data_IF_151906458899
#
_entry.id   IF_151906458899
#
_cell.length_a   1.000
_cell.length_b   1.000
_cell.length_c   1.000
_cell.angle_alpha   90.00
_cell.angle_beta   90.00
_cell.angle_gamma   90.00
#
_symmetry.space_group_name_H-M   'P 1'
#
loop_
_entity.id
_entity.type
_entity.pdbx_description
1 polymer ?
#
# COMPACT_ATOMS: atom_id res chain seq x y z
N UNK A 1 -38.58 29.72 -23.41
CA UNK A 1 -38.10 29.44 -22.67
C UNK A 1 -37.25 28.62 -22.97
N UNK A 2 -36.38 28.44 -23.79
CA UNK A 2 -35.23 28.71 -24.58
C UNK A 2 -33.93 29.14 -23.39
N UNK A 3 -32.70 28.92 -23.74
CA UNK A 3 -31.75 28.18 -24.80
C UNK A 3 -30.58 26.93 -23.90
N UNK A 4 -30.84 26.38 -25.24
CA UNK A 4 -29.69 25.39 -25.21
C UNK A 4 -28.32 25.80 -25.31
N UNK A 5 -27.29 25.88 -23.92
CA UNK A 5 -25.90 26.07 -24.15
C UNK A 5 -25.33 24.95 -24.60
N UNK A 6 -25.21 25.06 -26.34
CA UNK A 6 -24.76 24.13 -27.10
C UNK A 6 -24.28 25.12 -28.26
N UNK A 7 -22.80 25.75 -28.28
CA UNK A 7 -22.42 26.39 -28.84
C UNK A 7 -21.35 25.38 -29.58
N UNK A 8 -21.48 24.83 -30.95
CA UNK A 8 -21.15 23.79 -31.29
C UNK A 8 -19.44 24.62 -31.98
N UNK A 9 -18.50 24.18 -30.98
CA UNK A 9 -17.33 24.80 -31.67
C UNK A 9 -16.66 24.37 -32.53
N UNK A 10 -17.18 24.39 -33.92
CA UNK A 10 -16.25 23.97 -35.50
C UNK A 10 -15.33 24.79 -35.04
N UNK A 11 -14.28 24.26 -35.23
CA UNK A 11 -12.23 24.47 -34.71
C UNK A 11 -11.70 23.61 -34.30
N UNK A 12 -10.63 22.66 -34.87
CA UNK A 12 -10.15 21.37 -34.49
C UNK A 12 -9.85 21.83 -33.21
N UNK A 13 -10.22 21.16 -32.11
CA UNK A 13 -9.03 21.08 -30.94
C UNK A 13 -7.59 21.12 -31.40
N UNK A 14 -6.74 22.01 -31.00
CA UNK A 14 -5.38 22.09 -31.21
C UNK A 14 -4.87 20.85 -30.68
N UNK A 15 -4.67 19.64 -30.98
CA UNK A 15 -4.03 18.24 -30.16
C UNK A 15 -2.85 18.84 -29.58
N UNK A 16 -1.88 19.75 -29.38
CA UNK A 16 -1.12 20.15 -28.78
C UNK A 16 -1.39 20.62 -27.42
N UNK A 17 -2.61 21.87 -27.61
CA UNK A 17 -3.16 22.13 -26.77
C UNK A 17 -4.00 20.93 -25.55
N UNK A 18 -4.75 20.09 -26.55
CA UNK A 18 -5.67 19.32 -25.76
C UNK A 18 -4.08 17.96 -25.06
N UNK A 19 -3.23 17.96 -25.98
CA UNK A 19 -1.85 16.97 -24.55
C UNK A 19 -1.28 17.92 -23.58
N UNK A 20 -1.59 19.01 -23.90
CA UNK A 20 -0.59 20.13 -22.76
C UNK A 20 -1.40 20.15 -21.70
N UNK A 21 -2.72 20.53 -21.87
CA UNK A 21 -4.15 20.37 -20.86
C UNK A 21 -3.93 19.13 -19.58
N UNK A 22 -3.92 18.11 -20.64
CA UNK A 22 -4.05 16.59 -20.01
C UNK A 22 -3.12 16.10 -18.99
N UNK A 23 -1.21 16.85 -19.78
CA UNK A 23 -0.21 16.54 -19.48
C UNK A 23 -0.53 17.19 -17.93
N UNK A 24 -0.69 18.74 -18.31
CA UNK A 24 -0.94 19.33 -16.79
C UNK A 24 -1.79 19.15 -15.90
N UNK A 25 -2.87 18.48 -15.89
CA UNK A 25 -3.78 18.22 -15.27
C UNK A 25 -3.30 16.60 -14.75
N UNK A 26 -2.38 16.01 -15.39
CA UNK A 26 -1.63 14.37 -14.39
C UNK A 26 -0.96 14.80 -13.77
N UNK A 27 0.34 16.27 -14.29
CA UNK A 27 1.70 16.37 -13.62
C UNK A 27 1.02 16.65 -11.88
N UNK A 28 -0.46 17.69 -12.09
CA UNK A 28 -0.92 18.21 -11.14
C UNK A 28 -1.80 17.05 -9.99
N UNK A 29 -2.16 16.17 -10.50
CA UNK A 29 -2.66 15.14 -9.93
C UNK A 29 -1.87 14.37 -9.54
N UNK A 30 -0.24 14.02 -9.92
CA UNK A 30 0.93 13.29 -9.53
C UNK A 30 1.49 13.88 -8.13
N UNK A 31 1.40 15.03 -8.03
CA UNK A 31 1.60 16.33 -7.02
C UNK A 31 0.76 16.22 -6.22
N UNK A 32 -0.18 15.81 -5.94
CA UNK A 32 -1.21 15.65 -5.08
C UNK A 32 -0.70 14.52 -4.17
N UNK A 33 -0.77 13.31 -5.00
CA UNK A 33 -0.18 11.95 -4.46
C UNK A 33 0.66 12.16 -3.97
N UNK A 34 1.75 12.47 -4.13
CA UNK A 34 3.29 12.43 -3.74
C UNK A 34 3.49 13.29 -2.27
N UNK A 35 2.54 14.36 -2.36
CA UNK A 35 1.75 15.45 -1.07
C UNK A 35 1.51 14.60 -0.29
N UNK A 36 0.12 13.89 -0.71
CA UNK A 36 -0.56 12.81 0.47
C UNK A 36 0.59 11.98 0.97
N UNK A 37 1.12 11.27 -0.18
CA UNK A 37 2.17 10.31 0.22
C UNK A 37 2.91 10.10 1.49
N UNK A 38 3.60 11.98 1.35
CA UNK A 38 4.10 12.87 2.57
C UNK A 38 3.81 13.12 3.89
N UNK A 39 2.73 12.99 3.33
CA UNK A 39 1.94 13.39 4.81
C UNK A 39 1.26 12.21 5.47
N UNK A 40 1.10 10.90 5.38
CA UNK A 40 0.89 9.59 5.32
C UNK A 40 2.24 9.47 6.23
N UNK A 41 3.38 9.20 5.55
CA UNK A 41 4.98 9.21 6.06
C UNK A 41 5.06 9.74 7.40
N UNK A 42 4.73 11.51 7.13
CA UNK A 42 4.71 12.33 8.56
C UNK A 42 3.94 11.90 9.36
N UNK A 43 2.59 11.02 9.59
CA UNK A 43 2.05 10.65 10.53
C UNK A 43 2.58 9.63 11.40
N UNK A 44 3.07 8.36 10.49
CA UNK A 44 3.76 7.76 10.94
C UNK A 44 5.23 7.90 11.94
N UNK A 45 5.81 8.88 11.32
CA UNK A 45 7.11 9.40 11.98
C UNK A 45 7.11 9.89 13.25
N UNK A 46 5.63 11.46 13.07
CA UNK A 46 5.24 11.90 14.12
C UNK A 46 4.52 11.11 15.20
N UNK A 47 3.87 9.62 15.12
CA UNK A 47 3.38 9.16 15.79
C UNK A 47 3.84 8.67 17.24
N UNK A 48 3.09 9.55 18.00
CA UNK A 48 3.54 9.29 19.57
C UNK A 48 2.21 9.01 20.60
N UNK A 49 1.32 8.00 19.97
CA UNK A 49 0.17 7.55 20.41
C UNK A 49 -0.47 5.81 20.02
N UNK A 50 -1.32 5.40 20.20
CA UNK A 50 -1.59 4.18 20.74
C UNK A 50 -1.28 3.15 19.47
N UNK A 51 -1.65 2.97 18.43
CA UNK A 51 -1.68 2.25 17.48
C UNK A 51 -0.92 2.72 15.83
N UNK A 52 0.39 2.03 15.99
CA UNK A 52 1.08 2.02 14.74
C UNK A 52 0.96 1.32 14.03
N UNK A 53 0.21 -0.05 14.12
CA UNK A 53 0.06 -0.92 13.18
C UNK A 53 -0.89 0.09 12.49
N UNK A 54 -2.08 0.39 12.78
CA UNK A 54 -2.92 1.16 11.39
C UNK A 54 -2.67 2.11 11.28
N UNK A 55 -1.81 2.78 11.16
CA UNK A 55 -0.92 3.85 10.28
C UNK A 55 -0.13 3.74 9.34
N UNK A 56 0.62 2.27 9.39
CA UNK A 56 0.59 1.08 8.82
C UNK A 56 -0.06 1.11 7.37
N UNK A 57 -0.87 -0.08 8.53
CA UNK A 57 -1.89 -0.44 7.25
C UNK A 57 -2.72 0.47 6.34
N UNK A 58 -3.13 1.86 6.75
CA UNK A 58 -3.73 2.94 6.04
C UNK A 58 -2.65 3.05 5.04
N UNK A 59 -1.06 3.21 5.24
CA UNK A 59 -0.18 3.75 4.34
C UNK A 59 0.08 2.70 3.16
N UNK A 60 0.08 1.24 3.44
CA UNK A 60 0.32 1.14 2.45
C UNK A 60 -1.08 0.29 2.02
N UNK A 61 -2.36 0.28 2.11
CA UNK A 61 -3.48 0.29 1.84
C UNK A 61 -3.46 1.45 0.73
N UNK A 62 -3.26 2.95 0.93
CA UNK A 62 -3.26 3.59 0.11
C UNK A 62 -2.18 3.26 -1.36
N UNK A 63 -1.16 2.91 -0.97
CA UNK A 63 -0.06 2.47 -1.68
C UNK A 63 -0.60 1.53 -2.97
N UNK A 64 -1.04 0.63 -2.22
CA UNK A 64 -1.47 -0.76 -3.21
C UNK A 64 -2.73 0.29 -4.35
N UNK A 65 -3.32 1.11 -3.56
CA UNK A 65 -4.70 1.81 -4.46
C UNK A 65 -4.09 2.60 -5.71
N UNK A 66 -3.31 3.04 -5.15
CA UNK A 66 -2.87 4.66 -6.11
C UNK A 66 -1.61 4.66 -7.08
N UNK A 67 -0.74 3.02 -6.83
CA UNK A 67 0.33 2.48 -7.76
C UNK A 67 -0.15 1.51 -8.24
N UNK A 68 -1.33 0.61 -9.26
CA UNK A 68 -1.56 -1.06 -9.40
C UNK A 68 -0.34 -1.12 -10.55
N UNK A 69 0.50 -0.80 -11.04
CA UNK A 69 1.43 -1.22 -11.94
C UNK A 69 2.96 -2.00 -10.96
N UNK A 70 2.46 -1.77 -9.58
CA UNK A 70 3.43 -2.52 -9.08
C UNK A 70 4.20 -1.05 -8.47
N UNK A 71 4.25 -0.74 -7.30
CA UNK A 71 5.05 0.28 -6.49
C UNK A 71 6.71 0.00 -6.48
N UNK A 72 7.53 0.47 -7.11
CA UNK A 72 9.06 0.72 -6.83
C UNK A 72 9.04 1.44 -5.50
N UNK A 73 9.10 0.51 -4.14
CA UNK A 73 9.41 0.21 -2.97
C UNK A 73 8.00 0.30 -2.34
N UNK A 74 7.21 -0.59 -2.47
CA UNK A 74 5.62 -1.30 -1.98
C UNK A 74 7.02 -2.68 -0.61
N UNK A 75 8.03 -3.19 -1.00
CA UNK A 75 8.61 -4.41 -0.57
C UNK A 75 9.58 -3.57 0.76
N UNK A 76 9.83 -2.19 0.59
CA UNK A 76 10.71 -1.30 0.87
C UNK A 76 10.07 -0.80 2.64
N UNK A 77 8.33 -0.34 2.26
CA UNK A 77 7.96 -0.05 3.10
C UNK A 77 6.91 -0.87 3.72
N UNK A 78 6.95 -2.17 3.03
CA UNK A 78 6.25 -3.62 4.23
C UNK A 78 7.79 -4.07 5.05
N UNK A 79 8.48 -3.73 4.20
CA UNK A 79 10.09 -4.12 5.53
C UNK A 79 10.34 -3.48 6.17
N UNK A 80 10.23 -1.52 5.96
CA UNK A 80 10.38 -0.86 7.13
C UNK A 80 9.14 -1.30 8.05
N UNK A 81 7.55 -1.69 7.70
CA UNK A 81 6.66 -1.36 8.49
C UNK A 81 6.87 -2.61 9.54
N UNK A 82 7.19 -3.64 8.95
CA UNK A 82 7.79 -5.65 9.68
C UNK A 82 8.63 -4.74 10.85
N UNK A 83 9.61 -4.18 10.18
CA UNK A 83 10.86 -4.09 11.49
C UNK A 83 10.46 -3.15 11.85
N UNK A 84 9.31 -2.02 11.91
CA UNK A 84 9.69 -1.09 13.21
C UNK A 84 8.33 -1.57 13.81
N UNK A 85 7.58 -1.92 13.48
CA UNK A 85 6.30 -2.90 14.56
C UNK A 85 7.32 -4.04 15.53
N UNK A 86 8.22 -4.59 14.91
CA UNK A 86 8.86 -5.61 15.66
C UNK A 86 9.63 -4.86 16.90
N UNK A 87 10.16 -4.16 16.66
CA UNK A 87 10.88 -3.03 17.45
C UNK A 87 9.63 -2.27 18.32
N UNK A 88 8.69 -2.55 18.37
CA UNK A 88 7.40 -1.35 19.03
C UNK A 88 7.09 -2.14 20.06
N UNK A 89 6.91 -1.15 21.55
CA UNK A 89 6.56 -1.60 22.64
C UNK A 89 5.43 -2.63 22.82
N UNK A 90 4.61 -2.29 22.01
CA UNK A 90 3.39 -3.15 22.21
C UNK A 90 3.33 -4.50 20.71
N UNK A 91 4.74 -4.96 19.96
CA UNK A 91 5.00 -5.95 19.53
C UNK A 91 4.02 -7.48 20.04
N UNK A 92 4.03 -7.86 21.04
CA UNK A 92 3.38 -8.80 21.66
C UNK A 92 1.50 -8.82 21.47
N UNK A 93 1.04 -7.83 21.44
CA UNK A 93 0.01 -7.82 20.95
C UNK A 93 -0.25 -8.12 19.54
N UNK A 94 0.79 -7.49 18.70
CA UNK A 94 0.57 -7.45 17.35
C UNK A 94 1.02 -8.93 16.78
N UNK A 95 1.25 -9.74 17.26
CA UNK A 95 1.72 -11.18 16.99
C UNK A 95 0.19 -11.58 16.86
N UNK A 96 -1.29 -11.38 17.62
CA UNK A 96 -2.37 -11.62 17.75
C UNK A 96 -3.09 -10.85 16.87
N UNK A 97 -2.83 -9.98 16.10
CA UNK A 97 -3.97 -8.95 15.29
C UNK A 97 -3.60 -9.14 13.82
N UNK A 98 -4.44 -9.81 13.20
CA UNK A 98 -4.82 -10.00 12.23
C UNK A 98 -4.55 -9.04 11.17
N UNK A 99 -4.27 -7.98 11.32
CA UNK A 99 -3.62 -7.18 10.55
C UNK A 99 -2.19 -6.87 10.05
N UNK A 100 -1.52 -7.46 11.21
CA UNK A 100 -0.41 -7.32 11.43
C UNK A 100 0.47 -8.96 10.34
N UNK A 101 -0.31 -10.13 10.76
CA UNK A 101 -0.11 -10.99 9.86
C UNK A 101 -0.77 -10.54 8.40
N UNK A 102 -1.74 -10.13 8.22
CA UNK A 102 -1.55 -9.81 6.67
C UNK A 102 -0.45 -8.57 6.00
N UNK A 103 0.07 -8.20 6.76
CA UNK A 103 1.67 -7.22 6.10
C UNK A 103 2.45 -8.00 5.89
N UNK A 104 2.68 -9.10 7.02
CA UNK A 104 3.59 -10.06 6.35
C UNK A 104 3.27 -10.93 5.41
N UNK A 105 2.06 -11.43 5.53
CA UNK A 105 1.24 -12.13 3.94
C UNK A 105 2.00 -11.56 2.90
N UNK A 106 1.87 -9.90 2.77
CA UNK A 106 2.36 -9.26 1.74
C UNK A 106 2.98 -9.36 1.29
N UNK A 107 4.17 -9.00 2.40
CA UNK A 107 5.29 -9.04 2.17
C UNK A 107 6.11 -10.43 1.30
N UNK A 108 5.58 -11.23 2.27
CA UNK A 108 5.87 -13.07 1.28
C UNK A 108 5.77 -13.11 -0.25
N UNK A 109 4.44 -12.42 -0.42
CA UNK A 109 4.05 -12.84 -1.89
C UNK A 109 4.89 -11.79 -2.51
N UNK A 110 6.17 -11.12 -2.19
CA UNK A 110 6.61 -10.27 -2.86
C UNK A 110 8.32 -11.19 -3.25
N UNK A 111 8.27 -12.53 -2.63
CA UNK A 111 9.72 -13.16 -2.72
C UNK A 111 9.15 -14.63 -3.22
N UNK A 112 10.28 -15.15 -4.15
CA UNK A 112 10.06 -16.16 -4.59
C UNK A 112 9.83 -17.81 -4.06
N UNK A 113 10.83 -17.22 -2.93
CA UNK A 113 10.76 -18.33 -2.17
C UNK A 113 10.40 -17.84 -0.48
N UNK A 114 9.16 -17.85 -0.61
CA UNK A 114 8.27 -17.67 0.55
C UNK A 114 8.46 -18.45 2.03
N UNK A 115 8.73 -19.39 2.16
CA UNK A 115 8.99 -20.31 3.39
C UNK A 115 9.84 -19.95 4.57
N UNK A 116 10.85 -18.94 3.66
CA UNK A 116 11.45 -18.26 4.70
C UNK A 116 10.68 -17.77 5.70
N UNK A 117 10.13 -16.71 5.08
CA UNK A 117 9.02 -15.85 5.99
C UNK A 117 7.94 -16.00 6.71
N UNK A 118 7.20 -17.11 6.05
CA UNK A 118 6.48 -18.52 6.92
C UNK A 118 6.96 -19.04 8.44
N UNK A 119 8.37 -19.39 8.16
CA UNK A 119 8.85 -20.01 9.23
C UNK A 119 9.55 -19.33 10.15
N UNK A 120 10.11 -18.19 10.05
CA UNK A 120 9.98 -16.69 10.81
C UNK A 120 8.90 -16.53 11.59
N UNK A 121 7.01 -16.18 10.70
CA UNK A 121 6.04 -15.97 11.62
C UNK A 121 5.85 -17.17 12.61
N UNK A 122 6.09 -18.41 12.27
CA UNK A 122 5.89 -19.59 13.20
C UNK A 122 7.11 -19.65 14.08
N UNK A 123 8.38 -19.41 14.21
CA UNK A 123 9.44 -18.81 14.98
C UNK A 123 8.61 -17.72 15.95
N UNK A 124 8.45 -17.08 15.71
CA UNK A 124 8.11 -16.22 16.24
C UNK A 124 6.89 -15.76 17.24
N UNK A 125 5.50 -17.01 16.55
CA UNK A 125 4.24 -17.45 17.24
C UNK A 125 3.64 -15.99 17.08
N UNK A 126 4.01 -15.17 15.31
CA UNK A 126 3.30 -14.69 15.24
C UNK A 126 1.74 -14.93 13.95
N UNK A 127 0.73 -14.84 14.49
CA UNK A 127 -0.63 -15.14 13.93
C UNK A 127 -0.85 -16.47 13.38
N UNK A 128 -0.16 -17.52 14.19
CA UNK A 128 -1.15 -19.05 14.34
C UNK A 128 -1.90 -19.22 14.43
N UNK A 129 -2.80 -18.27 15.43
CA UNK A 129 -4.17 -18.72 15.67
C UNK A 129 -5.38 -18.77 14.61
N UNK A 130 -4.74 -17.73 13.59
CA UNK A 130 -5.42 -17.79 12.60
C UNK A 130 -5.39 -17.90 11.54
N UNK A 131 -6.71 -18.99 10.85
CA UNK A 131 -6.46 -19.45 9.73
C UNK A 131 -6.14 -18.80 8.49
N UNK A 132 -6.06 -18.26 8.36
CA UNK A 132 -5.56 -17.01 7.59
C UNK A 132 -3.87 -17.68 7.21
N UNK A 133 -3.01 -17.64 8.63
CA UNK A 133 -1.77 -18.14 8.35
C UNK A 133 -1.73 -19.67 7.19
N UNK A 134 -2.52 -20.31 7.47
CA UNK A 134 -2.02 -21.80 7.21
C UNK A 134 -2.35 -21.27 5.32
N UNK A 135 -3.68 -20.56 5.41
CA UNK A 135 -4.11 -20.53 3.57
C UNK A 135 -3.58 -19.91 2.85
N UNK A 136 -2.95 -18.66 3.47
CA UNK A 136 -1.65 -17.77 2.79
C UNK A 136 -0.22 -18.69 2.69
N UNK A 137 0.29 -19.52 3.36
CA UNK A 137 1.35 -20.33 3.91
C UNK A 137 1.05 -21.40 1.83
N UNK A 138 -0.15 -21.98 2.48
CA UNK A 138 -0.39 -22.98 1.23
C UNK A 138 -0.28 -22.44 -0.37
N UNK A 139 -0.74 -20.87 -0.38
CA UNK A 139 -1.25 -20.15 -1.47
C UNK A 139 -0.04 -19.78 -2.35
N UNK A 140 0.78 -18.85 -1.37
CA UNK A 140 1.94 -18.39 -1.59
C UNK A 140 3.36 -19.12 -2.41
N UNK A 141 3.05 -20.49 -1.53
CA UNK A 141 3.68 -21.11 -1.79
C UNK A 141 3.47 -22.25 -2.85
N UNK A 142 2.01 -22.48 -3.51
CA UNK A 142 1.85 -23.26 -4.63
C UNK A 142 2.20 -22.18 -5.54
N UNK A 143 1.96 -20.77 -5.84
CA UNK A 143 2.09 -19.82 -6.64
C UNK A 143 3.21 -19.44 -7.37
N UNK A 144 4.38 -20.00 -6.66
CA UNK A 144 5.89 -19.51 -6.62
C UNK A 144 6.46 -20.71 -6.55
N UNK A 145 6.41 -21.87 -6.88
CA UNK A 145 6.85 -23.20 -7.77
C UNK A 145 6.28 -23.62 -9.36
#
# INVERSE_FOLDING_TARGET
>A
LSKENVQPLKRGRNPAALAAAVESRESKSQAKLEDYRRKLRQEIDANRGEDPLELWCRYISWLEQNYPSGVSGLRDVLEEATQGLQNHPRFEAYKHDQRYLTLWIKYADLFKEPDEIFKFLQENNIGQEFHLFYVAYAVVSETRH
#
